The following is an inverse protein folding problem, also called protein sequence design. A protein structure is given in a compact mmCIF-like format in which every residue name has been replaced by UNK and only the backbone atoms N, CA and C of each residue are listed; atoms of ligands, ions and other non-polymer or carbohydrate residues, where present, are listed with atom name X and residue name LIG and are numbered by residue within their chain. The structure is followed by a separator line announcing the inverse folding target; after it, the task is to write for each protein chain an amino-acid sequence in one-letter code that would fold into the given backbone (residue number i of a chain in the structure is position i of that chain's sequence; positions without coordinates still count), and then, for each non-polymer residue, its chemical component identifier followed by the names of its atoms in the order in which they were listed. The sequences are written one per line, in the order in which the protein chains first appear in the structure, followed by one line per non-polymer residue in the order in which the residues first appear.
data_IF_350698689262
#
_entry.id   IF_350698689262
#
_cell.length_a   1.000
_cell.length_b   1.000
_cell.length_c   1.000
_cell.angle_alpha   90.00
_cell.angle_beta   90.00
_cell.angle_gamma   90.00
#
_symmetry.space_group_name_H-M   'P 1'
#
loop_
_entity.id
_entity.type
_entity.pdbx_description
1 polymer ?
#
# COMPACT_ATOMS: atom_id res chain seq x y z
N UNK A 1 -2.36 21.69 -9.85
CA UNK A 1 -1.14 22.01 -8.83
C UNK A 1 -1.71 23.12 -7.63
N UNK A 2 -1.84 22.53 -6.35
CA UNK A 2 -2.09 23.20 -5.51
C UNK A 2 -1.68 24.62 -5.17
N UNK A 3 -2.36 25.57 -4.64
CA UNK A 3 -2.23 26.59 -4.47
C UNK A 3 -0.94 26.81 -3.50
N UNK A 4 0.16 27.94 -4.08
CA UNK A 4 1.35 28.27 -3.75
C UNK A 4 1.44 28.27 -1.92
N UNK A 5 0.28 28.80 -1.23
CA UNK A 5 -0.20 28.72 0.12
C UNK A 5 -0.44 27.70 0.69
N UNK A 6 -0.80 26.73 -0.18
CA UNK A 6 -1.38 25.64 0.49
C UNK A 6 -0.66 24.69 1.48
N UNK A 7 1.05 25.16 1.35
CA UNK A 7 1.92 24.63 1.79
C UNK A 7 2.27 24.40 2.96
N UNK A 8 2.19 23.01 3.57
CA UNK A 8 2.95 23.13 5.18
C UNK A 8 4.29 23.77 5.11
N UNK A 9 4.42 25.00 6.07
CA UNK A 9 5.12 25.31 5.98
C UNK A 9 6.31 23.98 7.59
N UNK A 10 7.54 23.67 6.64
CA UNK A 10 8.14 23.16 7.65
C UNK A 10 9.16 23.65 8.25
N UNK A 11 9.65 22.91 9.31
CA UNK A 11 11.12 23.56 9.65
C UNK A 11 11.93 24.12 9.06
N UNK A 12 13.25 24.92 9.06
CA UNK A 12 13.95 25.56 7.93
C UNK A 12 14.81 24.31 7.70
N UNK A 13 15.01 23.33 8.18
CA UNK A 13 15.93 21.94 7.82
C UNK A 13 15.63 21.19 7.18
N UNK A 14 14.10 20.95 7.18
CA UNK A 14 13.30 20.04 6.25
C UNK A 14 13.16 20.55 4.52
N UNK A 15 13.73 19.40 3.94
CA UNK A 15 13.57 20.02 2.43
C UNK A 15 12.78 18.92 1.75
N UNK A 16 11.90 19.28 0.63
CA UNK A 16 11.33 18.36 -0.21
C UNK A 16 12.37 18.08 -1.46
N UNK A 17 12.43 16.68 -1.56
CA UNK A 17 13.57 15.64 -2.50
C UNK A 17 12.08 15.40 -3.38
N UNK A 18 13.17 14.78 -4.44
CA UNK A 18 12.20 14.36 -5.81
C UNK A 18 13.12 12.98 -5.68
N UNK A 19 12.01 11.88 -6.13
CA UNK A 19 11.94 10.62 -6.58
C UNK A 19 13.78 10.03 -6.57
N UNK A 20 13.88 9.11 -5.91
CA UNK A 20 16.05 8.64 -6.28
C UNK A 20 16.52 9.49 -5.93
N UNK A 21 16.40 10.73 -5.19
CA UNK A 21 17.91 11.65 -4.82
C UNK A 21 17.53 11.35 -3.37
N UNK A 22 18.15 10.22 -2.83
CA UNK A 22 18.72 10.46 -1.11
C UNK A 22 19.58 11.11 -0.49
N UNK A 23 19.34 11.58 0.43
CA UNK A 23 20.57 12.72 1.15
C UNK A 23 21.37 11.95 1.78
N UNK A 24 21.60 10.38 1.18
CA UNK A 24 22.71 9.87 1.46
C UNK A 24 23.48 9.49 0.17
N UNK A 25 24.76 9.49 0.19
CA UNK A 25 25.46 9.05 -1.21
C UNK A 25 25.02 7.66 -1.11
N UNK A 26 24.94 6.83 -2.34
CA UNK A 26 24.87 5.85 -2.42
C UNK A 26 25.51 5.18 -4.14
N UNK A 27 26.16 4.30 -3.97
CA UNK A 27 26.74 3.69 -5.05
C UNK A 27 25.98 2.68 -5.42
N UNK A 28 25.16 2.98 -5.98
CA UNK A 28 24.63 2.09 -7.09
C UNK A 28 25.41 1.05 -7.68
N UNK A 29 26.33 0.67 -7.83
CA UNK A 29 27.16 -0.59 -8.44
C UNK A 29 27.43 -1.96 -7.42
N UNK A 30 27.54 -0.95 -6.42
CA UNK A 30 27.83 -1.86 -5.29
C UNK A 30 26.47 -2.53 -4.29
N UNK A 31 25.46 -1.84 -4.58
CA UNK A 31 24.00 -2.37 -4.23
C UNK A 31 23.61 -3.06 -5.27
N UNK A 32 23.22 -5.00 -4.67
CA UNK A 32 22.55 -6.06 -5.64
C UNK A 32 21.96 -6.55 -4.17
N UNK A 33 20.85 -7.33 -4.89
CA UNK A 33 19.43 -7.60 -4.42
C UNK A 33 20.07 -8.21 -3.03
N UNK A 34 19.21 -8.14 -1.83
CA UNK A 34 19.53 -8.97 -0.92
C UNK A 34 18.81 -10.53 -0.76
N UNK A 35 20.11 -11.29 -0.79
CA UNK A 35 19.76 -12.33 -0.71
C UNK A 35 19.14 -13.38 0.30
N UNK A 36 17.88 -12.84 0.65
CA UNK A 36 17.07 -13.92 1.71
C UNK A 36 16.09 -14.41 1.30
N UNK A 37 16.43 -15.83 1.22
CA UNK A 37 15.66 -16.95 -0.09
C UNK A 37 14.44 -16.48 1.39
N UNK A 38 13.45 -15.83 1.12
CA UNK A 38 12.11 -16.00 1.15
C UNK A 38 11.70 -17.50 1.42
N UNK A 39 11.22 -18.04 2.50
CA UNK A 39 10.25 -19.94 2.31
C UNK A 39 9.29 -19.04 1.68
N UNK A 40 8.49 -19.66 0.62
CA UNK A 40 7.71 -19.44 0.28
C UNK A 40 6.40 -20.18 0.66
N UNK A 41 7.02 -21.09 1.71
CA UNK A 41 5.98 -22.15 2.15
C UNK A 41 4.64 -21.63 2.95
N UNK A 42 4.24 -20.74 3.00
CA UNK A 42 3.26 -20.20 3.55
C UNK A 42 2.05 -19.12 2.59
N UNK A 43 2.39 -19.37 1.52
CA UNK A 43 1.01 -18.35 0.88
C UNK A 43 -0.08 -19.56 0.17
N UNK A 44 -0.54 -20.02 1.29
CA UNK A 44 -2.04 -20.30 0.83
C UNK A 44 -3.18 -19.79 0.44
N UNK A 45 -3.41 -19.83 -0.73
CA UNK A 45 -4.38 -19.16 -1.61
C UNK A 45 -5.76 -19.36 -0.27
N UNK A 46 -6.06 -18.51 0.46
CA UNK A 46 -7.56 -18.43 1.19
C UNK A 46 -8.82 -18.56 0.34
N UNK A 47 -9.10 -20.05 -0.09
CA UNK A 47 -10.41 -20.10 -0.87
C UNK A 47 -10.68 -21.20 0.57
N UNK A 48 -11.30 -20.57 1.72
CA UNK A 48 -12.50 -20.74 2.58
C UNK A 48 -13.69 -20.49 2.24
N UNK A 49 -14.20 -21.03 1.73
CA UNK A 49 -15.98 -21.21 1.67
C UNK A 49 -16.54 -21.34 2.80
N UNK A 50 -16.53 -22.08 3.17
CA UNK A 50 -16.72 -23.31 4.14
C UNK A 50 -17.08 -22.52 5.32
N UNK A 51 -16.14 -21.42 5.79
CA UNK A 51 -17.07 -21.04 7.38
C UNK A 51 -17.84 -19.64 6.99
N UNK A 52 -19.22 -19.49 6.86
CA UNK A 52 -20.10 -18.60 7.13
C UNK A 52 -21.17 -18.39 6.31
N UNK A 53 -21.96 -19.23 6.24
CA UNK A 53 -23.44 -18.81 5.37
C UNK A 53 -23.80 -17.76 5.78
N UNK A 54 -23.68 -17.13 6.93
CA UNK A 54 -24.51 -15.82 6.73
C UNK A 54 -23.88 -14.61 6.51
N UNK A 55 -22.38 -15.13 5.99
CA UNK A 55 -21.29 -13.92 5.30
C UNK A 55 -21.75 -13.86 3.85
N UNK A 56 -22.14 -14.98 3.11
CA UNK A 56 -22.63 -15.41 1.64
C UNK A 56 -23.63 -14.93 1.49
N UNK A 57 -24.55 -14.80 2.49
CA UNK A 57 -25.90 -13.71 2.12
C UNK A 57 -25.96 -12.64 2.42
N UNK A 58 -25.20 -11.85 3.36
CA UNK A 58 -24.99 -10.51 3.11
C UNK A 58 -24.15 -10.34 2.16
N UNK A 59 -22.98 -11.02 1.36
CA UNK A 59 -22.75 -10.64 0.27
C UNK A 59 -23.32 -10.71 -1.04
N UNK A 60 -23.87 -11.61 -0.85
CA UNK A 60 -25.59 -11.55 -2.00
C UNK A 60 -26.15 -10.54 -1.93
N UNK A 61 -26.62 -9.83 -0.97
CA UNK A 61 -27.49 -9.25 -0.58
C UNK A 61 -26.71 -7.76 -0.69
N UNK A 62 -25.67 -7.89 -0.27
CA UNK A 62 -24.71 -6.59 -0.60
C UNK A 62 -24.26 -6.34 -1.94
N UNK A 63 -24.04 -7.30 -2.97
CA UNK A 63 -24.08 -7.42 -4.35
C UNK A 63 -25.11 -6.76 -4.98
N UNK A 64 -26.35 -7.26 -4.72
CA UNK A 64 -27.67 -7.05 -4.97
C UNK A 64 -27.79 -5.50 -5.03
N UNK A 65 -27.71 -4.73 -3.48
CA UNK A 65 -28.03 -3.62 -3.42
C UNK A 65 -27.00 -2.58 -3.98
N UNK A 66 -25.75 -3.02 -4.52
CA UNK A 66 -24.69 -2.31 -5.56
C UNK A 66 -24.99 -1.99 -6.57
N UNK A 67 -25.77 -3.62 -7.54
CA UNK A 67 -26.37 -3.63 -8.65
C UNK A 67 -27.44 -2.15 -8.50
N UNK A 68 -28.34 -2.18 -7.64
CA UNK A 68 -29.51 -1.20 -7.23
C UNK A 68 -28.87 0.12 -7.36
N UNK A 69 -27.88 0.55 -6.35
CA UNK A 69 -27.44 1.73 -6.46
C UNK A 69 -26.76 2.25 -7.22
N UNK A 70 -25.64 1.38 -8.39
CA UNK A 70 -25.34 1.51 -9.58
C UNK A 70 -26.55 2.21 -10.46
N UNK A 71 -27.43 1.33 -10.28
CA UNK A 71 -29.16 2.22 -11.44
C UNK A 71 -29.36 3.52 -10.86
N UNK A 72 -29.45 3.48 -9.67
CA UNK A 72 -30.52 4.07 -8.74
C UNK A 72 -29.56 5.53 -8.56
N UNK A 73 -28.01 5.48 -8.05
CA UNK A 73 -27.28 6.59 -7.79
C UNK A 73 -26.08 6.85 -8.72
N UNK A 74 -26.43 6.41 -10.17
CA UNK A 74 -25.32 6.34 -11.25
C UNK A 74 -24.62 7.39 -11.26
N UNK A 75 -25.12 8.80 -11.23
CA UNK A 75 -24.10 10.16 -10.56
C UNK A 75 -23.35 10.35 -9.37
N UNK A 76 -23.68 9.30 -8.33
CA UNK A 76 -22.52 9.27 -7.12
C UNK A 76 -22.34 7.72 -6.64
N UNK A 77 -22.19 6.99 -7.50
CA UNK A 77 -22.04 5.99 -7.53
C UNK A 77 -21.08 5.80 -8.86
N UNK A 78 -19.45 5.64 -8.22
CA UNK A 78 -18.38 5.79 -9.18
C UNK A 78 -17.64 3.97 -8.94
N UNK A 79 -16.80 3.48 -9.61
CA UNK A 79 -15.93 2.42 -9.09
C UNK A 79 -14.90 2.85 -8.32
N UNK A 80 -14.63 4.24 -7.93
CA UNK A 80 -13.36 4.79 -6.52
C UNK A 80 -14.23 5.01 -5.53
N UNK A 81 -15.96 4.84 -5.58
CA UNK A 81 -16.56 5.20 -4.47
C UNK A 81 -16.87 3.46 -3.31
N UNK A 82 -17.06 2.44 -4.72
CA UNK A 82 -17.18 1.28 -4.64
C UNK A 82 -15.53 0.60 -4.17
N UNK A 83 -14.95 1.04 -4.23
CA UNK A 83 -13.34 0.42 -3.84
C UNK A 83 -13.43 0.91 -2.95
N UNK A 84 -13.61 2.14 -2.08
CA UNK A 84 -13.41 2.86 -0.90
C UNK A 84 -14.38 2.21 -0.22
N UNK A 85 -15.59 2.00 -0.44
CA UNK A 85 -16.43 1.20 0.62
C UNK A 85 -15.81 -0.04 0.95
N UNK A 86 -15.44 -0.97 -0.20
CA UNK A 86 -14.81 -1.83 0.06
C UNK A 86 -13.67 -2.09 1.25
N UNK A 87 -12.50 -1.12 1.03
CA UNK A 87 -11.67 -1.04 1.64
C UNK A 87 -11.97 -1.02 3.10
N UNK A 88 -13.29 -0.14 3.33
CA UNK A 88 -12.97 0.80 4.35
C UNK A 88 -14.47 -0.69 5.20
N UNK A 89 -15.00 -1.20 4.54
CA UNK A 89 -15.80 -2.01 5.40
C UNK A 89 -15.05 -3.70 5.60
N UNK A 90 -13.72 -3.72 5.14
CA UNK A 90 -12.95 -4.51 5.38
C UNK A 90 -12.89 -4.41 6.75
N UNK A 91 -12.91 -5.97 8.00
CA UNK A 91 -13.42 -6.41 9.76
C UNK A 91 -12.58 -7.13 9.45
N UNK A 92 -11.25 -7.11 10.48
CA UNK A 92 -10.39 -8.19 11.02
C UNK A 92 -11.12 -9.32 11.38
N UNK A 93 -11.89 -9.38 11.73
CA UNK A 93 -13.15 -10.87 12.39
C UNK A 93 -12.69 -11.85 11.82
N UNK A 94 -12.36 -11.73 11.04
CA UNK A 94 -12.14 -14.03 10.51
C UNK A 94 -10.75 -13.86 10.07
N UNK A 95 -10.07 -14.94 10.78
CA UNK A 95 -8.80 -15.71 10.79
C UNK A 95 -7.30 -14.38 11.55
N UNK A 96 -7.08 -14.75 12.55
CA UNK A 96 -6.15 -14.63 13.15
C UNK A 96 -4.91 -14.09 13.21
N UNK A 97 -4.19 -13.61 14.32
CA UNK A 97 -2.74 -12.86 14.08
C UNK A 97 -2.23 -14.37 13.43
N UNK A 98 -1.39 -13.78 12.16
CA UNK A 98 -0.79 -15.18 11.39
C UNK A 98 -1.46 -15.13 9.86
N UNK A 99 -2.18 -14.33 9.58
CA UNK A 99 -2.66 -14.26 7.62
C UNK A 99 -1.36 -13.89 7.04
N UNK A 100 -1.16 -14.31 6.12
CA UNK A 100 0.13 -13.91 5.38
C UNK A 100 -0.29 -12.55 4.63
N UNK A 101 0.86 -11.99 4.31
CA UNK A 101 0.76 -10.92 2.61
C UNK A 101 0.02 -10.87 1.92
N UNK A 102 -1.40 -9.90 2.01
CA UNK A 102 -2.32 -9.81 1.52
C UNK A 102 -2.24 -9.75 -0.35
N UNK A 103 -1.61 -10.63 -0.90
CA UNK A 103 -1.76 -10.82 -2.03
C UNK A 103 -3.65 -10.54 -2.69
N UNK A 104 -4.10 -9.94 -3.61
CA UNK A 104 -5.31 -9.86 -4.47
C UNK A 104 -5.39 -9.87 -5.68
N UNK A 105 -6.01 -10.89 -6.38
CA UNK A 105 -6.74 -10.75 -7.92
C UNK A 105 -7.59 -10.04 -8.26
N UNK A 106 -7.73 -9.16 -9.10
CA UNK A 106 -8.68 -8.72 -9.47
C UNK A 106 -9.76 -9.57 -10.11
N UNK A 107 -11.21 -9.36 -9.55
CA UNK A 107 -12.23 -10.00 -10.46
C UNK A 107 -12.80 -8.93 -11.12
N UNK A 108 -12.64 -7.58 -11.59
CA UNK A 108 -13.51 -6.86 -12.38
C UNK A 108 -13.04 -7.01 -13.44
N UNK A 109 -13.72 -6.84 -15.10
CA UNK A 109 -12.95 -7.00 -16.10
C UNK A 109 -12.38 -6.19 -16.75
N UNK A 110 -12.20 -6.10 -17.87
CA UNK A 110 -10.33 -4.72 -18.36
C UNK A 110 -11.81 -3.96 -18.86
N UNK A 111 -12.92 -4.24 -19.29
CA UNK A 111 -13.71 -2.87 -19.79
C UNK A 111 -14.55 -2.13 -18.14
N UNK A 112 -14.02 -2.55 -17.42
CA UNK A 112 -14.76 -1.86 -15.52
C UNK A 112 -13.94 -1.65 -15.07
N UNK A 113 -12.78 -1.66 -15.41
CA UNK A 113 -11.31 -1.25 -14.74
C UNK A 113 -11.15 0.09 -14.55
N UNK A 114 -10.78 0.98 -13.31
CA UNK A 114 -10.75 1.75 -13.44
C UNK A 114 -9.52 2.62 -14.32
N UNK A 115 -9.34 3.51 -15.51
CA UNK A 115 -8.64 4.51 -16.00
C UNK A 115 -8.05 5.98 -15.74
N UNK A 116 -7.29 6.20 -16.23
CA UNK A 116 -6.92 7.80 -15.85
C UNK A 116 -5.72 8.03 -16.32
N UNK A 117 -5.39 9.28 -15.99
CA UNK A 117 -3.92 9.86 -16.10
C UNK A 117 -2.96 9.34 -14.42
N UNK A 118 -1.79 9.10 -14.06
CA UNK A 118 -1.19 8.52 -13.76
C UNK A 118 -1.05 9.69 -12.43
N UNK A 119 -1.32 10.83 -12.49
CA UNK A 119 -1.37 12.06 -11.95
C UNK A 119 -2.95 11.75 -10.49
N UNK A 120 -3.86 11.70 -11.70
CA UNK A 120 -5.06 11.31 -11.33
C UNK A 120 -5.31 9.95 -10.10
N UNK A 121 -4.46 8.82 -10.77
CA UNK A 121 -4.19 7.65 -9.79
C UNK A 121 -3.76 7.67 -8.48
N UNK A 122 -2.37 8.65 -8.53
CA UNK A 122 -1.88 9.11 -7.22
C UNK A 122 -3.07 9.80 -6.58
N UNK A 123 -3.59 10.84 -6.65
CA UNK A 123 -4.61 11.65 -6.23
C UNK A 123 -5.55 10.32 -5.51
N UNK A 124 -5.94 10.03 -6.11
CA UNK A 124 -7.05 8.51 -5.56
C UNK A 124 -6.07 8.03 -4.78
N UNK A 125 -5.96 7.03 -4.47
CA UNK A 125 -4.71 5.99 -4.29
C UNK A 125 -4.18 6.67 -2.77
N UNK A 126 -3.83 7.83 -3.17
CA UNK A 126 -3.39 8.88 -1.61
C UNK A 126 -4.80 9.33 -0.85
N UNK A 127 -5.70 9.54 -1.61
CA UNK A 127 -7.14 10.40 -0.52
C UNK A 127 -7.77 9.21 -0.25
N UNK A 128 -7.81 7.52 -1.07
CA UNK A 128 -8.10 6.75 -0.33
C UNK A 128 -7.24 6.04 0.92
N UNK A 129 -5.88 5.98 0.82
CA UNK A 129 -5.32 5.58 1.78
C UNK A 129 -5.40 6.57 2.87
N UNK A 130 -5.03 7.92 3.10
CA UNK A 130 -5.56 8.89 3.69
C UNK A 130 -6.49 8.18 4.55
N UNK A 131 -7.67 8.14 3.78
CA UNK A 131 -8.82 7.99 4.36
C UNK A 131 -8.91 7.05 5.83
N UNK A 132 -7.88 5.77 5.00
CA UNK A 132 -7.86 4.43 5.74
C UNK A 132 -6.77 4.04 6.94
N UNK A 133 -6.25 5.77 6.94
CA UNK A 133 -5.09 5.70 8.11
C UNK A 133 -3.56 5.68 7.47
N UNK A 134 -3.41 5.73 6.22
CA UNK A 134 -2.20 5.70 5.81
C UNK A 134 -1.57 7.35 5.38
N UNK A 135 -1.70 8.16 6.22
CA UNK A 135 -1.67 9.47 5.94
C UNK A 135 -0.54 10.13 4.77
N UNK A 136 0.36 9.19 4.72
CA UNK A 136 1.53 9.75 3.52
C UNK A 136 1.52 8.24 2.63
N UNK A 137 1.31 8.53 0.92
CA UNK A 137 1.50 7.60 0.41
C UNK A 137 2.71 8.35 -0.90
N UNK A 138 3.56 7.52 -1.21
CA UNK A 138 4.76 7.71 -2.49
C UNK A 138 4.54 6.36 -3.05
N UNK A 139 5.42 6.60 -4.27
CA UNK A 139 5.47 5.86 -5.32
C UNK A 139 6.42 5.78 -6.23
N UNK A 140 6.78 4.53 -6.26
CA UNK A 140 8.11 4.11 -6.83
C UNK A 140 7.70 3.18 -8.01
N UNK A 141 8.30 3.58 -9.32
CA UNK A 141 8.56 2.24 -10.39
C UNK A 141 9.11 0.88 -10.19
N UNK A 142 8.50 0.25 -10.56
CA UNK A 142 9.10 -1.49 -10.09
C UNK A 142 9.68 -1.64 -10.96
N UNK A 143 10.04 -0.85 -12.62
CA UNK A 143 10.70 -1.83 -12.92
C UNK A 143 12.46 -0.70 -12.74
N UNK A 144 12.39 0.32 -12.31
CA UNK A 144 13.41 0.93 -12.03
C UNK A 144 14.86 -0.09 -11.39
N UNK A 145 15.88 -0.34 -11.73
CA UNK A 145 16.76 -1.16 -11.44
C UNK A 145 17.35 -0.88 -10.25
N UNK A 146 17.65 0.80 -9.11
CA UNK A 146 17.51 0.73 -8.34
C UNK A 146 16.67 0.44 -7.00
N UNK A 147 15.71 0.35 -7.41
CA UNK A 147 13.93 -0.49 -7.09
C UNK A 147 14.44 -2.14 -6.96
N UNK A 148 14.93 -2.56 -8.50
CA UNK A 148 15.42 -4.27 -8.06
C UNK A 148 16.26 -4.28 -7.44
N UNK A 149 17.26 -3.37 -7.24
CA UNK A 149 18.65 -3.79 -6.26
C UNK A 149 18.46 -3.71 -4.75
N UNK A 150 17.46 -2.82 -4.66
CA UNK A 150 16.65 -3.32 -3.17
C UNK A 150 15.84 -4.21 -2.89
N UNK A 151 15.50 -4.53 -3.79
CA UNK A 151 14.58 -6.30 -3.44
C UNK A 151 15.39 -6.96 -3.06
N UNK A 152 14.52 -7.92 -2.28
CA UNK A 152 14.86 -9.06 -1.94
C UNK A 152 14.55 -10.00 -3.30
N UNK A 153 15.97 -11.29 -3.61
CA UNK A 153 16.11 -12.52 -5.02
C UNK A 153 14.76 -13.07 -5.15
N UNK A 154 13.92 -12.79 -4.05
CA UNK A 154 12.52 -13.46 -3.89
C UNK A 154 11.23 -13.00 -4.16
N UNK A 155 11.13 -12.02 -4.67
CA UNK A 155 10.31 -10.84 -4.98
C UNK A 155 10.12 -10.06 -5.93
N UNK A 156 10.98 -8.69 -5.87
CA UNK A 156 10.86 -7.56 -7.22
C UNK A 156 12.24 -8.16 -8.05
N UNK A 157 12.84 -9.16 -7.99
CA UNK A 157 13.68 -9.83 -8.79
C UNK A 157 13.28 -11.12 -9.99
N UNK A 158 12.50 -11.35 -9.13
CA UNK A 158 11.63 -12.56 -9.95
C UNK A 158 11.09 -12.18 -11.19
N UNK A 159 11.59 -12.36 -12.80
CA UNK A 159 10.97 -12.27 -13.42
C UNK A 159 9.86 -11.96 -14.22
N UNK A 160 8.83 -12.82 -13.34
CA UNK A 160 7.13 -12.97 -13.35
C UNK A 160 6.36 -11.89 -12.95
N UNK A 161 7.39 -11.69 -11.62
CA UNK A 161 6.59 -10.23 -10.86
C UNK A 161 7.16 -8.89 -11.57
N UNK A 162 8.62 -9.31 -12.19
CA UNK A 162 8.81 -7.45 -12.88
C UNK A 162 8.11 -7.52 -14.12
N UNK A 163 7.78 -8.45 -14.44
CA UNK A 163 6.99 -8.35 -16.35
C UNK A 163 5.59 -7.75 -15.87
N UNK A 164 4.95 -8.15 -14.41
CA UNK A 164 3.71 -7.58 -14.33
C UNK A 164 3.39 -6.75 -13.37
N UNK A 165 4.43 -6.49 -12.25
CA UNK A 165 4.43 -5.50 -11.64
C UNK A 165 4.56 -4.21 -11.80
N UNK A 166 3.78 -2.92 -12.14
CA UNK A 166 4.02 -1.82 -12.72
C UNK A 166 4.78 -0.58 -11.72
N UNK A 167 5.03 -0.59 -10.37
CA UNK A 167 4.96 0.27 -9.36
C UNK A 167 4.70 -0.05 -8.06
N UNK A 168 5.69 0.43 -7.32
CA UNK A 168 5.39 -0.01 -5.55
C UNK A 168 5.09 1.07 -4.64
N UNK A 169 3.75 0.89 -4.20
CA UNK A 169 3.24 1.85 -3.25
C UNK A 169 3.58 2.05 -1.79
N UNK A 170 4.55 3.07 -1.96
CA UNK A 170 4.61 3.23 0.31
C UNK A 170 4.03 4.11 0.65
N UNK A 171 3.28 3.45 1.30
CA UNK A 171 2.07 4.27 2.63
C UNK A 171 2.71 4.39 4.14
N UNK A 172 2.62 5.38 4.90
CA UNK A 172 3.78 5.75 6.19
C UNK A 172 2.33 5.69 6.93
N UNK A 173 2.14 4.68 8.08
CA UNK A 173 1.39 4.87 9.56
C UNK A 173 2.01 5.41 10.00
N UNK A 174 1.02 6.43 10.75
CA UNK A 174 1.63 7.18 12.20
C UNK A 174 1.36 6.25 13.13
N UNK A 175 2.82 6.67 13.98
CA UNK A 175 2.64 5.79 15.46
C UNK A 175 1.92 7.47 16.66
N UNK A 176 1.29 6.26 17.41
CA UNK A 176 1.32 6.62 18.63
C UNK A 176 2.72 7.45 19.00
N UNK A 177 2.85 9.03 19.14
CA UNK A 177 4.07 9.25 20.05
C UNK A 177 3.42 9.27 21.93
N UNK A 178 2.93 8.95 22.58
CA UNK A 178 2.90 8.82 23.47
C UNK A 178 3.16 7.23 24.38
N UNK A 179 2.73 6.39 23.37
CA UNK A 179 2.89 5.06 23.14
C UNK A 179 4.43 5.13 22.83
N UNK A 180 4.99 5.24 21.49
CA UNK A 180 6.34 5.39 21.05
C UNK A 180 7.29 6.01 22.28
N UNK A 181 7.06 6.91 22.86
CA UNK A 181 7.90 7.76 23.72
C UNK A 181 7.71 6.85 25.23
N UNK A 182 6.60 6.08 25.52
CA UNK A 182 6.98 5.03 27.01
C UNK A 182 7.00 3.31 26.56
N UNK A 183 6.74 3.07 25.21
CA UNK A 183 6.77 1.78 25.37
C UNK A 183 8.18 1.26 24.51
N UNK A 184 8.98 0.13 24.97
CA UNK A 184 10.14 -0.85 24.43
C UNK A 184 9.09 -1.86 23.71
N UNK A 185 8.74 -1.27 22.25
CA UNK A 185 8.35 -2.00 21.15
C UNK A 185 7.36 -1.51 19.99
N UNK A 186 7.31 -2.02 18.92
CA UNK A 186 5.82 -1.84 17.81
C UNK A 186 4.47 -2.28 17.86
N UNK A 187 4.02 -2.13 19.12
CA UNK A 187 3.09 -2.99 19.38
C UNK A 187 1.74 -2.86 18.34
N UNK A 188 1.63 -0.96 17.66
CA UNK A 188 1.23 -1.05 17.26
C UNK A 188 1.18 -0.48 15.04
N UNK A 189 2.10 -0.25 15.09
CA UNK A 189 2.66 -0.21 13.55
C UNK A 189 1.92 -1.59 12.49
N UNK A 190 2.95 -2.55 13.38
CA UNK A 190 3.34 -3.83 13.04
C UNK A 190 1.80 -4.41 13.27
N UNK A 191 0.80 -4.55 14.31
CA UNK A 191 0.11 -5.15 14.57
C UNK A 191 -1.41 -4.98 13.79
N UNK A 192 -1.39 -2.85 13.04
CA UNK A 192 -2.41 -2.88 12.03
C UNK A 192 -2.00 -2.97 10.46
N UNK A 193 -0.28 -3.34 10.23
CA UNK A 193 0.13 -4.05 9.50
C UNK A 193 -1.09 -4.90 8.34
N UNK A 194 -1.65 -5.89 8.93
CA UNK A 194 -1.72 -6.37 8.10
C UNK A 194 -3.86 -6.37 7.94
N UNK A 195 -3.99 -5.34 8.76
CA UNK A 195 -5.10 -4.91 8.72
C UNK A 195 -4.95 -4.10 7.30
N UNK A 196 -3.94 -3.06 7.56
CA UNK A 196 -3.61 -1.82 6.44
C UNK A 196 -3.46 -2.23 4.87
N UNK A 197 -2.90 -3.19 4.90
CA UNK A 197 -2.16 -3.99 3.66
C UNK A 197 -3.55 -4.28 2.83
N UNK A 198 -3.77 -5.59 3.58
CA UNK A 198 -5.56 -5.42 3.42
C UNK A 198 -6.54 -4.91 2.70
N UNK A 199 -6.38 -3.66 3.45
CA UNK A 199 -7.45 -2.22 2.95
C UNK A 199 -6.74 -1.64 1.45
N UNK A 200 -5.53 -1.78 1.62
CA UNK A 200 -4.85 -1.38 0.05
C UNK A 200 -4.74 -2.55 -0.89
N UNK A 201 -5.13 -3.66 -0.72
CA UNK A 201 -5.43 -4.55 -1.54
C UNK A 201 -6.58 -4.42 -2.12
N UNK A 202 -7.87 -4.54 -1.37
CA UNK A 202 -9.47 -4.09 -1.69
C UNK A 202 -9.75 -3.42 -2.38
N UNK A 203 -8.74 -2.76 -1.81
CA UNK A 203 -9.28 -0.74 -2.61
C UNK A 203 -8.49 -0.82 -4.34
N UNK A 204 -7.41 -1.49 -4.16
CA UNK A 204 -6.52 -1.67 -5.60
C UNK A 204 -7.45 -2.94 -6.34
N UNK A 205 -7.56 -4.19 -6.30
CA UNK A 205 -8.45 -5.08 -6.86
C UNK A 205 -10.22 -4.58 -6.97
N UNK A 206 -10.52 -3.80 -5.96
CA UNK A 206 -11.78 -3.44 -6.65
C UNK A 206 -11.54 -2.09 -7.76
N UNK A 207 -10.59 -1.31 -7.84
CA UNK A 207 -10.42 -0.34 -8.70
C UNK A 207 -10.17 -1.30 -9.98
N UNK A 208 -9.76 -2.34 -10.36
CA UNK A 208 -9.48 -3.09 -11.30
C UNK A 208 -7.97 -3.88 -11.55
N UNK A 209 -7.11 -3.80 -10.74
CA UNK A 209 -5.97 -4.20 -10.48
C UNK A 209 -5.17 -5.21 -9.69
N UNK A 210 -4.45 -6.01 -9.68
CA UNK A 210 -4.13 -6.74 -9.36
C UNK A 210 -2.86 -6.28 -8.27
N UNK A 211 -2.64 -6.41 -7.34
CA UNK A 211 -1.75 -5.76 -5.84
C UNK A 211 -1.29 -7.16 -5.30
N UNK A 212 -0.39 -7.29 -5.10
CA UNK A 212 0.68 -7.74 -4.34
C UNK A 212 1.28 -7.16 -3.01
N UNK A 213 0.74 -7.92 -2.16
CA UNK A 213 0.82 -7.19 -0.46
C UNK A 213 2.31 -7.70 0.30
N UNK A 214 2.85 -7.40 1.36
CA UNK A 214 3.54 -7.82 2.21
C UNK A 214 4.80 -7.95 1.28
N UNK A 215 5.22 -7.75 0.49
CA UNK A 215 6.83 -8.01 -0.21
C UNK A 215 7.82 -7.30 0.85
N UNK A 216 8.52 -7.95 1.40
CA UNK A 216 9.20 -8.17 2.64
C UNK A 216 10.86 -7.07 1.76
N UNK A 217 10.44 -5.97 0.86
CA UNK A 217 11.80 -5.10 1.02
C UNK A 217 12.43 -4.64 1.98
N UNK A 218 13.28 -3.56 2.10
CA UNK A 218 13.66 -2.56 2.74
C UNK A 218 12.92 -1.52 2.39
N UNK A 219 11.97 -1.09 3.70
CA UNK A 219 10.91 0.01 3.35
C UNK A 219 11.17 0.88 3.51
N UNK A 220 12.39 1.24 5.05
CA UNK A 220 13.07 2.42 5.05
C UNK A 220 13.86 2.71 3.51
N UNK A 221 14.18 2.07 3.08
CA UNK A 221 14.73 2.61 1.72
C UNK A 221 14.04 2.72 0.33
N UNK A 222 12.68 2.22 0.88
CA UNK A 222 11.89 2.22 -0.35
C UNK A 222 11.22 3.71 0.26
N UNK A 223 10.92 4.31 1.41
CA UNK A 223 10.38 5.49 1.87
C UNK A 223 11.13 6.33 1.34
N UNK A 224 12.84 6.24 1.26
CA UNK A 224 13.93 7.31 1.55
C UNK A 224 13.87 7.42 -0.27
N UNK A 225 13.37 6.74 -0.86
CA UNK A 225 13.93 6.63 -2.41
C UNK A 225 12.65 6.94 -3.66
N UNK A 226 11.48 7.04 -2.33
CA UNK A 226 10.23 7.42 -2.99
C UNK A 226 9.86 9.04 -2.44
N UNK A 227 11.26 9.65 -1.74
CA UNK A 227 10.74 11.13 -1.48
C UNK A 227 10.07 11.06 -0.56
N UNK A 228 9.19 10.64 0.54
CA UNK A 228 9.04 10.39 1.63
C UNK A 228 9.16 10.53 3.10
N UNK A 229 10.69 10.08 3.04
CA UNK A 229 11.88 10.32 4.46
C UNK A 229 13.14 10.31 4.32
N UNK A 230 13.88 10.73 4.90
CA UNK A 230 15.43 10.60 5.37
C UNK A 230 15.79 9.14 5.88
N UNK A 231 16.89 8.38 5.50
CA UNK A 231 17.33 7.35 6.39
C UNK A 231 18.25 7.93 7.58
N UNK A 232 17.63 7.91 8.98
CA UNK A 232 18.50 8.15 10.04
C UNK A 232 19.59 7.60 10.74
N UNK A 233 20.51 8.11 11.41
CA UNK A 233 21.56 7.22 12.33
C UNK A 233 20.61 6.07 12.78
N UNK A 234 19.65 5.72 13.06
CA UNK A 234 19.14 4.70 13.62
C UNK A 234 18.53 3.57 12.79
N UNK A 235 18.78 3.37 11.64
CA UNK A 235 18.39 2.90 10.42
C UNK A 235 17.08 2.80 9.92
N UNK A 236 16.38 3.37 10.74
CA UNK A 236 14.67 4.25 10.29
C UNK A 236 15.04 5.42 9.24
N UNK A 237 13.53 4.96 8.69
CA UNK A 237 13.30 5.99 7.93
C UNK A 237 12.87 7.24 8.75
N UNK A 238 12.88 8.50 8.77
CA UNK A 238 12.60 9.68 9.13
C UNK A 238 11.94 10.80 7.92
N UNK A 239 10.08 10.76 8.51
CA UNK A 239 9.45 11.53 7.26
C UNK A 239 9.43 13.35 7.60
N UNK A 240 9.36 13.89 6.98
CA UNK A 240 8.90 15.65 7.84
C UNK A 240 8.12 16.00 8.15
N UNK A 241 6.80 14.99 8.55
CA UNK A 241 5.76 15.18 9.35
C UNK A 241 5.88 14.45 10.53
N UNK A 242 5.98 13.11 10.71
CA UNK A 242 6.24 12.62 11.65
C UNK A 242 7.29 11.95 12.75
N UNK A 243 8.69 11.90 12.18
CA UNK A 243 9.79 11.91 12.84
C UNK A 243 9.91 10.71 12.24
#
# INVERSE_FOLDING_TARGET
MSAPQANFKHAWYVKSRDAFNPSADVDWDQIKPWGRTAEWSNFQKIQNADLLPGFLDNQKNLQALKAQWRTEQKERYDIKFDALSGAANFWASSASSGTPAATGFTDVSAAERWTGTPEEAARIVRAAFSYLGMPEVHFLSAQDQRVINLGSSSTLTDTQLQANVKSIIVAVVRKDITIGRNSTGDPYGYSHRNLLQRRQTEFLTRLGYNCVGGVSGPNAAYAALAGGSELSRLDHSVSPKYG
#
